data_IF_325541264341
#
_entry.id   IF_325541264341
#
_cell.length_a   1.000
_cell.length_b   1.000
_cell.length_c   1.000
_cell.angle_alpha   90.00
_cell.angle_beta   90.00
_cell.angle_gamma   90.00
#
_symmetry.space_group_name_H-M   'P 1'
#
loop_
_entity.id
_entity.type
_entity.pdbx_description
1 polymer ?
#
# COMPACT_ATOMS: atom_id res chain seq x y z
N UNK A 1 6.35 10.16 -0.22
CA UNK A 1 5.94 9.35 1.34
C UNK A 1 7.46 9.29 1.90
N UNK A 2 7.40 10.13 2.92
CA UNK A 2 8.89 9.78 4.32
C UNK A 2 8.25 9.39 5.34
N UNK A 3 8.36 7.71 5.37
CA UNK A 3 7.90 7.02 6.85
C UNK A 3 8.86 6.26 6.92
N UNK A 4 9.09 5.63 8.28
CA UNK A 4 10.09 4.67 8.70
C UNK A 4 9.19 3.42 7.80
N UNK A 5 10.28 1.91 8.19
CA UNK A 5 9.76 0.71 7.82
C UNK A 5 8.78 -0.09 8.89
N UNK A 6 9.47 0.40 9.96
CA UNK A 6 7.58 -0.04 10.97
C UNK A 6 6.17 0.58 10.49
N UNK A 7 6.09 1.51 10.17
CA UNK A 7 4.87 2.44 9.91
C UNK A 7 4.28 2.26 8.51
N UNK A 8 5.40 1.80 7.58
CA UNK A 8 4.75 1.09 6.45
C UNK A 8 4.16 -0.06 6.56
N UNK A 9 4.77 -0.79 7.57
CA UNK A 9 4.32 -2.28 7.89
C UNK A 9 3.24 -2.16 8.02
N UNK A 10 2.86 -1.35 9.36
CA UNK A 10 1.40 -1.33 10.11
C UNK A 10 0.66 -1.53 9.10
N UNK A 11 0.70 0.12 8.23
CA UNK A 11 -0.47 0.73 7.36
C UNK A 11 -0.52 -0.19 6.08
N UNK A 12 0.25 -1.04 5.77
CA UNK A 12 -0.11 -2.08 4.56
C UNK A 12 -0.65 -3.47 5.23
N UNK A 13 -0.27 -3.75 6.41
CA UNK A 13 -1.01 -4.84 7.29
C UNK A 13 0.12 -6.26 6.91
N UNK A 14 1.66 -5.84 6.61
CA UNK A 14 2.41 -6.82 6.61
C UNK A 14 3.63 -6.86 7.46
N UNK A 15 4.27 -8.21 7.20
CA UNK A 15 5.41 -8.05 8.12
C UNK A 15 6.26 -7.13 7.52
N UNK A 16 7.30 -6.97 8.81
CA UNK A 16 8.59 -5.76 8.55
C UNK A 16 9.56 -6.67 8.05
N UNK A 17 9.65 -7.78 7.81
CA UNK A 17 10.65 -8.11 6.93
C UNK A 17 10.21 -8.62 5.94
N UNK A 18 8.79 -8.44 5.45
CA UNK A 18 8.21 -8.66 3.33
C UNK A 18 8.70 -6.85 3.06
N UNK A 19 8.13 -5.89 4.26
CA UNK A 19 8.74 -4.57 3.48
C UNK A 19 10.24 -4.29 3.88
N UNK A 20 10.56 -4.90 4.55
CA UNK A 20 12.49 -4.46 4.24
C UNK A 20 13.15 -5.53 3.34
N UNK A 21 12.36 -6.46 3.22
CA UNK A 21 12.67 -6.96 1.56
C UNK A 21 12.63 -6.06 0.31
N UNK A 22 11.93 -5.66 0.16
CA UNK A 22 11.06 -4.69 -1.04
C UNK A 22 11.91 -3.51 -0.97
N UNK A 23 11.78 -2.95 0.34
CA UNK A 23 12.84 -1.31 0.07
C UNK A 23 14.18 -1.73 0.07
N UNK A 24 15.01 -3.53 0.55
CA UNK A 24 16.66 -3.58 0.22
C UNK A 24 16.24 -3.30 -1.66
N UNK A 25 15.37 -4.03 -2.18
CA UNK A 25 15.29 -4.50 -3.56
C UNK A 25 15.40 -2.96 -4.31
N UNK A 26 14.31 -2.24 -3.47
CA UNK A 26 14.03 -0.87 -4.41
C UNK A 26 15.53 0.18 -3.95
N UNK A 27 16.46 0.06 -2.71
CA UNK A 27 17.51 1.00 -2.77
C UNK A 27 18.43 0.00 -3.71
N UNK A 28 18.47 -0.71 -3.80
CA UNK A 28 19.43 -1.63 -4.72
C UNK A 28 19.31 -0.97 -6.67
N UNK A 29 18.22 -0.67 -6.81
CA UNK A 29 18.25 -0.31 -8.23
C UNK A 29 17.88 0.93 -7.95
N UNK A 30 18.31 1.60 -6.82
CA UNK A 30 18.57 3.35 -6.74
C UNK A 30 17.01 4.09 -6.92
N UNK A 31 16.22 3.57 -6.98
CA UNK A 31 14.90 3.90 -6.96
C UNK A 31 14.01 4.73 -5.16
N UNK A 32 14.97 4.33 -4.13
CA UNK A 32 14.77 4.29 -3.15
C UNK A 32 15.50 5.42 -2.18
N UNK A 33 15.85 6.12 -1.48
CA UNK A 33 17.34 6.71 -0.78
C UNK A 33 17.12 6.92 0.68
N UNK A 34 17.55 6.45 1.57
CA UNK A 34 17.60 6.69 3.25
C UNK A 34 18.03 8.33 3.42
N UNK A 35 17.06 8.61 4.17
CA UNK A 35 17.26 9.78 5.26
C UNK A 35 17.24 9.45 6.75
N UNK A 36 18.78 10.39 7.55
CA UNK A 36 18.27 10.43 8.40
C UNK A 36 17.04 10.67 9.51
N UNK A 37 16.60 10.08 10.46
CA UNK A 37 15.49 10.16 11.39
C UNK A 37 16.17 10.89 12.33
N UNK A 38 15.61 11.81 12.49
CA UNK A 38 15.86 12.60 14.15
C UNK A 38 15.53 12.35 14.67
N UNK A 39 14.64 11.26 15.23
CA UNK A 39 13.90 11.11 16.61
C UNK A 39 14.65 9.16 16.94
N UNK A 40 15.13 8.37 15.82
CA UNK A 40 15.50 7.37 15.92
C UNK A 40 16.75 6.95 14.77
N UNK A 41 18.01 6.64 15.36
CA UNK A 41 19.05 6.83 14.34
C UNK A 41 19.09 5.58 13.32
N UNK A 42 18.48 4.51 14.19
CA UNK A 42 18.41 2.94 14.24
C UNK A 42 17.85 2.86 12.55
N UNK A 43 16.82 3.79 12.78
CA UNK A 43 15.34 4.00 11.87
C UNK A 43 15.02 4.95 10.76
N UNK A 44 15.93 4.91 9.87
CA UNK A 44 16.33 6.12 8.91
C UNK A 44 14.76 6.13 7.69
N UNK A 45 14.56 6.75 7.56
CA UNK A 45 13.18 7.57 6.88
C UNK A 45 13.78 7.14 5.55
N UNK A 46 13.08 6.46 4.75
CA UNK A 46 12.61 6.25 3.07
C UNK A 46 12.49 7.03 2.45
N UNK A 47 12.71 7.47 1.54
CA UNK A 47 12.13 8.68 0.38
C UNK A 47 12.63 8.06 -1.06
N UNK A 48 11.57 8.32 -1.99
CA UNK A 48 11.68 8.34 -3.54
C UNK A 48 12.71 9.12 -3.77
N UNK A 49 13.90 8.10 -4.93
CA UNK A 49 14.95 9.02 -5.76
C UNK A 49 14.27 10.39 -6.89
N UNK A 50 14.37 11.03 -7.40
CA UNK A 50 14.11 11.37 -8.48
C UNK A 50 13.20 10.07 -9.67
N UNK A 51 14.33 9.50 -10.05
CA UNK A 51 13.99 7.97 -10.98
C UNK A 51 13.14 7.35 -10.44
N UNK A 52 13.26 7.27 -8.96
CA UNK A 52 12.07 6.43 -8.43
C UNK A 52 10.91 6.97 -8.24
N UNK A 53 10.78 8.34 -8.78
CA UNK A 53 9.18 8.90 -8.71
C UNK A 53 9.05 9.42 -10.12
N UNK A 54 9.79 9.29 -10.83
CA UNK A 54 9.45 8.85 -12.17
C UNK A 54 8.66 7.97 -12.71
N UNK A 55 9.14 6.69 -12.45
CA UNK A 55 9.03 5.48 -12.32
C UNK A 55 7.72 4.54 -11.50
N UNK A 56 7.82 5.35 -10.31
CA UNK A 56 6.76 5.19 -9.75
C UNK A 56 5.27 5.95 -10.34
N UNK A 57 5.63 7.02 -11.00
CA UNK A 57 4.63 7.97 -12.10
C UNK A 57 4.24 7.32 -13.28
N UNK A 58 5.00 6.46 -14.21
CA UNK A 58 4.60 5.70 -15.05
C UNK A 58 4.13 4.54 -14.57
N UNK A 59 4.19 3.78 -13.71
CA UNK A 59 3.37 2.53 -12.92
C UNK A 59 1.70 3.20 -12.68
N UNK A 60 1.97 4.33 -12.23
CA UNK A 60 0.66 4.80 -12.01
C UNK A 60 -0.14 4.90 -12.91
N UNK A 61 0.34 5.68 -14.30
CA UNK A 61 -0.06 5.93 -15.15
C UNK A 61 -0.48 4.87 -15.75
N UNK A 62 0.11 3.61 -15.98
CA UNK A 62 -0.38 2.52 -16.30
C UNK A 62 -1.43 1.63 -15.91
N UNK A 63 -1.34 1.43 -14.60
CA UNK A 63 -2.45 1.20 -13.65
C UNK A 63 -3.60 1.94 -13.77
N UNK A 64 -3.77 3.29 -14.09
CA UNK A 64 -4.79 4.35 -14.17
C UNK A 64 -5.64 3.78 -15.59
N UNK A 65 -4.91 3.76 -16.55
CA UNK A 65 -5.47 3.38 -18.05
C UNK A 65 -5.93 1.85 -18.15
N UNK A 66 -5.19 0.86 -17.54
CA UNK A 66 -5.98 -0.06 -17.10
C UNK A 66 -7.43 -0.33 -16.25
N UNK A 67 -7.42 -0.06 -15.38
CA UNK A 67 -8.24 0.57 -14.15
C UNK A 67 -9.41 0.98 -15.06
N UNK A 68 -9.06 2.53 -15.65
CA UNK A 68 -10.34 2.84 -16.82
C UNK A 68 -10.86 1.98 -17.68
N UNK A 69 -10.01 1.56 -18.28
CA UNK A 69 -10.67 0.38 -19.43
C UNK A 69 -11.22 -0.96 -18.61
N UNK A 70 -11.40 -1.61 -17.37
CA UNK A 70 -11.34 -2.83 -16.68
C UNK A 70 -13.36 -1.76 -16.31
N UNK A 71 -13.29 -0.67 -15.78
CA UNK A 71 -14.45 -0.06 -15.34
C UNK A 71 -15.56 0.88 -16.30
N UNK A 72 -15.04 1.28 -17.76
CA UNK A 72 -15.49 2.05 -19.38
C UNK A 72 -16.82 1.01 -19.21
N UNK A 73 -17.39 -0.33 -18.94
CA UNK A 73 -18.55 -0.29 -19.27
C UNK A 73 -19.35 -0.52 -18.29
N UNK A 74 -18.63 -0.43 -17.29
CA UNK A 74 -20.00 -0.80 -15.95
C UNK A 74 -20.48 0.80 -15.71
N UNK A 75 -21.62 0.39 -14.95
CA UNK A 75 -22.68 1.71 -14.63
C UNK A 75 -22.10 1.80 -12.98
N UNK A 76 -21.90 3.28 -13.16
CA UNK A 76 -21.76 3.90 -12.08
C UNK A 76 -22.40 3.24 -10.87
N UNK A 77 -23.50 3.04 -10.74
CA UNK A 77 -24.48 2.75 -9.72
C UNK A 77 -24.30 1.28 -9.11
N UNK A 78 -23.77 0.24 -9.87
CA UNK A 78 -23.40 -0.84 -10.09
C UNK A 78 -21.75 -1.20 -8.92
N UNK A 79 -21.12 -0.23 -9.41
CA UNK A 79 -19.79 0.38 -8.46
C UNK A 79 -20.22 0.76 -7.68
N UNK A 80 -20.96 1.57 -7.25
CA UNK A 80 -21.11 2.39 -5.97
C UNK A 80 -21.30 1.25 -4.86
N UNK A 81 -22.48 0.62 -5.44
CA UNK A 81 -23.41 -0.44 -4.88
C UNK A 81 -22.43 -1.65 -4.09
N UNK A 82 -21.18 -2.31 -5.14
CA UNK A 82 -20.40 -3.18 -5.06
C UNK A 82 -19.00 -2.74 -3.74
N UNK A 83 -18.49 -1.07 -4.07
CA UNK A 83 -17.96 -0.13 -3.03
C UNK A 83 -18.44 -0.44 -1.69
N UNK A 84 -19.25 -0.07 -1.57
CA UNK A 84 -20.70 0.20 -0.43
C UNK A 84 -20.30 -1.23 0.23
N UNK A 85 -20.50 -2.26 -0.30
CA UNK A 85 -20.92 -3.44 -0.32
C UNK A 85 -19.78 -3.98 0.34
N UNK A 86 -18.40 -4.17 -0.18
CA UNK A 86 -17.22 -4.66 0.13
C UNK A 86 -16.63 -3.39 1.80
N UNK A 87 -16.83 -2.40 0.97
CA UNK A 87 -16.17 -1.28 2.65
C UNK A 87 -17.27 -2.05 3.94
N UNK A 88 -18.50 -2.58 3.90
CA UNK A 88 -19.25 -3.16 4.98
C UNK A 88 -18.45 -4.38 5.25
N UNK A 89 -17.92 -5.63 4.41
CA UNK A 89 -17.53 -6.52 4.89
C UNK A 89 -16.41 -6.05 5.33
N UNK A 90 -15.38 -5.42 4.88
CA UNK A 90 -14.41 -4.97 5.42
C UNK A 90 -14.17 -4.36 6.77
N UNK A 91 -15.35 -3.25 7.66
CA UNK A 91 -15.51 -3.30 8.73
C UNK A 91 -15.82 -4.43 9.69
N UNK A 92 -16.44 -5.21 9.19
CA UNK A 92 -16.67 -6.71 10.09
C UNK A 92 -15.62 -7.36 10.21
N UNK A 93 -14.87 -7.88 8.98
CA UNK A 93 -13.71 -8.34 9.40
C UNK A 93 -12.59 -7.37 10.20
N UNK A 94 -12.75 -6.17 10.42
CA UNK A 94 -11.97 -5.44 11.56
C UNK A 94 -12.31 -5.34 12.67
N UNK A 95 -13.68 -5.51 12.82
CA UNK A 95 -14.74 -5.66 14.32
C UNK A 95 -14.20 -7.38 14.70
N UNK A 96 -13.99 -8.09 14.19
CA UNK A 96 -13.93 -9.27 15.13
C UNK A 96 -15.29 -10.10 14.76
N UNK A 97 -16.26 -9.03 14.34
CA UNK A 97 -17.32 -10.35 14.67
C UNK A 97 -18.18 -11.37 13.96
N UNK A 98 -16.71 -11.88 13.26
CA UNK A 98 -16.72 -13.32 12.17
C UNK A 98 -15.53 -14.06 12.72
N UNK A 99 -14.74 -13.58 14.24
CA UNK A 99 -13.84 -14.46 14.28
C UNK A 99 -14.29 -15.10 15.91
N UNK A 100 -15.23 -14.93 16.47
CA UNK A 100 -15.94 -15.79 17.97
C UNK A 100 -16.56 -17.17 17.05
N UNK A 101 -17.39 -16.68 16.33
CA UNK A 101 -18.66 -17.88 15.59
C UNK A 101 -17.75 -18.98 14.92
N UNK A 102 -16.76 -19.02 14.66
CA UNK A 102 -15.87 -19.76 14.32
C UNK A 102 -14.75 -20.71 14.91
N UNK A 103 -14.64 -20.66 16.05
CA UNK A 103 -13.83 -21.39 17.11
C UNK A 103 -14.59 -22.48 17.49
N UNK A 104 -13.83 -23.74 16.42
CA UNK A 104 -14.63 -25.08 16.51
C UNK A 104 -13.21 -25.63 17.62
#
# INVERSE_FOLDING_TARGET
MTEPLPAIASKYRVSRQHVQVTANQLLARGLLRTVPNPVHKRSPLFRLSDEGRETFAKVRRNETAIINKMFADLRLEDVEVTRQTLRSLLGRCESGELLWRYSV
#
